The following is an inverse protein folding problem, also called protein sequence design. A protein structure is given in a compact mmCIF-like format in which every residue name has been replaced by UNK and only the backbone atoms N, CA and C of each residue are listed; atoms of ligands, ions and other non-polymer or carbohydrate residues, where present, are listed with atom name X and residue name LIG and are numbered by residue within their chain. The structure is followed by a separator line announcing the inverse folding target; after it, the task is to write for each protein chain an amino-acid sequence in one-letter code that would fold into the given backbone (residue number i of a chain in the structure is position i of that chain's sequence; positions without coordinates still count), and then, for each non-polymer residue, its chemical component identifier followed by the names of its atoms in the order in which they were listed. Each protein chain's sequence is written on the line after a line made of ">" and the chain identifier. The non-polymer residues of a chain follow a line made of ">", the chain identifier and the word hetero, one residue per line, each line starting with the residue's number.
data_IF_718303902497
#
_entry.id   IF_718303902497
#
_cell.length_a   1.000
_cell.length_b   1.000
_cell.length_c   1.000
_cell.angle_alpha   90.00
_cell.angle_beta   90.00
_cell.angle_gamma   90.00
#
_symmetry.space_group_name_H-M   'P 1'
#
loop_
_entity.id
_entity.type
_entity.pdbx_description
1 polymer ?
#
# COMPACT_ATOMS: atom_id res chain seq x y z
N UNK A 1 -10.49 0.86 -0.35
CA UNK A 1 -10.10 0.65 -1.24
C UNK A 1 -9.28 -1.19 -1.63
N UNK A 2 -9.04 -1.77 -2.42
CA UNK A 2 -8.59 -2.82 -2.02
C UNK A 2 -7.02 -3.15 -3.59
N UNK A 3 -5.95 -3.17 -3.12
CA UNK A 3 -5.10 -4.08 -3.74
C UNK A 3 -4.54 -5.59 -3.59
N UNK A 4 -4.67 -6.48 -4.86
CA UNK A 4 -4.32 -8.03 -4.83
C UNK A 4 -3.15 -7.81 -5.65
N UNK A 5 -1.74 -7.51 -4.41
CA UNK A 5 -0.67 -8.35 -4.50
C UNK A 5 0.45 -6.65 -5.07
N UNK A 6 1.10 -6.89 -3.38
CA UNK A 6 1.68 -5.48 -3.67
C UNK A 6 3.30 -5.77 -4.03
N UNK A 7 3.81 -6.17 -5.07
CA UNK A 7 4.42 -6.58 -6.09
C UNK A 7 5.17 -4.85 -6.39
N UNK A 8 5.95 -4.70 -7.54
CA UNK A 8 6.03 -3.87 -8.15
C UNK A 8 5.18 -2.46 -9.12
N UNK A 9 4.11 -3.06 -9.07
CA UNK A 9 3.03 -2.50 -9.98
C UNK A 9 2.10 -2.23 -8.76
N UNK A 10 1.85 -3.22 -7.98
CA UNK A 10 1.15 -3.21 -6.32
C UNK A 10 1.53 -1.86 -5.57
N UNK A 11 2.85 -2.26 -5.14
CA UNK A 11 3.20 -1.26 -4.40
C UNK A 11 3.06 0.14 -4.85
N UNK A 12 3.42 0.38 -5.92
CA UNK A 12 3.08 1.94 -6.58
C UNK A 12 1.35 2.46 -7.09
N UNK A 13 0.57 1.62 -6.87
CA UNK A 13 -0.67 1.33 -6.81
C UNK A 13 -1.14 2.32 -5.80
N UNK A 14 -0.62 1.31 -4.36
CA UNK A 14 -1.29 1.85 -2.85
C UNK A 14 -0.52 2.63 -2.09
N UNK A 15 0.77 3.32 -2.77
CA UNK A 15 1.59 4.34 -2.63
C UNK A 15 0.37 5.79 -3.28
N UNK A 16 0.22 5.46 -4.18
CA UNK A 16 0.01 7.22 -5.19
C UNK A 16 -2.24 6.86 -4.32
N UNK A 17 -2.05 5.69 -4.54
CA UNK A 17 -3.83 5.89 -3.56
C UNK A 17 -4.04 6.21 -2.18
N UNK A 18 -2.76 6.05 -1.19
CA UNK A 18 -2.67 6.60 -0.08
C UNK A 18 -2.14 8.27 0.05
N UNK A 19 -1.78 8.17 -0.91
CA UNK A 19 -1.17 9.79 -0.86
C UNK A 19 -2.36 10.55 -1.24
N UNK A 20 -3.24 10.08 -2.52
CA UNK A 20 -4.18 10.87 -2.55
C UNK A 20 -5.53 10.38 -1.47
N UNK A 21 -4.85 10.41 -0.19
CA UNK A 21 -5.68 10.39 0.68
C UNK A 21 -7.28 8.82 1.21
N UNK A 22 -6.67 8.08 0.10
CA UNK A 22 -8.01 6.96 0.44
C UNK A 22 -7.04 5.40 1.65
N UNK A 23 -7.84 4.89 2.17
CA UNK A 23 -8.07 4.32 2.89
C UNK A 23 -7.66 2.80 2.15
N UNK A 24 -6.32 2.04 1.82
CA UNK A 24 -5.90 1.02 0.90
C UNK A 24 -5.39 0.10 1.57
N UNK A 25 -5.85 -1.56 1.61
CA UNK A 25 -6.02 -2.81 2.15
C UNK A 25 -5.22 -3.30 0.91
N UNK A 26 -4.40 -4.15 1.29
CA UNK A 26 -3.44 -5.05 0.34
C UNK A 26 -3.31 -5.90 0.43
N UNK A 27 -3.94 -7.20 -0.46
CA UNK A 27 -3.52 -8.60 -0.17
C UNK A 27 -1.97 -9.33 -0.75
N UNK A 28 -1.48 -10.05 0.30
CA UNK A 28 -0.73 -11.31 0.05
C UNK A 28 -0.51 -12.42 0.12
N UNK A 29 0.06 -13.30 -0.65
CA UNK A 29 0.16 -14.86 -0.10
C UNK A 29 0.26 -14.89 0.79
N UNK A 30 0.92 -14.29 1.87
CA UNK A 30 1.56 -14.83 3.14
C UNK A 30 2.46 -13.34 3.89
N UNK A 31 2.35 -13.89 5.46
CA UNK A 31 2.82 -12.69 6.39
C UNK A 31 3.89 -11.94 5.91
N UNK A 32 4.75 -12.72 5.05
CA UNK A 32 6.41 -12.24 5.02
C UNK A 32 6.09 -11.45 3.99
N UNK A 33 5.42 -11.85 3.22
CA UNK A 33 5.14 -10.87 1.16
C UNK A 33 4.40 -9.40 2.10
N UNK A 34 3.64 -9.50 2.84
CA UNK A 34 2.95 -8.37 3.49
C UNK A 34 3.92 -7.78 4.51
N UNK A 35 4.53 -7.99 5.14
CA UNK A 35 5.94 -7.35 5.77
C UNK A 35 6.45 -6.46 4.83
N UNK A 36 7.13 -7.63 4.12
CA UNK A 36 7.57 -7.01 3.11
C UNK A 36 7.23 -5.82 1.88
N UNK A 37 6.24 -6.18 2.06
CA UNK A 37 5.04 -5.01 0.93
C UNK A 37 5.06 -3.79 1.54
N UNK A 38 4.66 -3.69 3.17
CA UNK A 38 4.69 -2.77 3.95
C UNK A 38 6.35 -1.91 4.00
N UNK A 39 7.04 -3.00 4.55
CA UNK A 39 8.03 -2.38 5.02
C UNK A 39 8.73 -1.62 3.43
N UNK A 40 8.68 -1.98 2.06
CA UNK A 40 8.84 -1.36 0.72
C UNK A 40 7.90 0.21 0.93
N UNK A 41 6.67 0.05 0.94
CA UNK A 41 5.64 0.98 1.46
C UNK A 41 6.77 2.67 2.17
N UNK A 42 6.91 1.92 3.26
CA UNK A 42 7.64 3.03 4.14
C UNK A 42 8.76 3.25 3.65
N UNK A 43 9.94 2.98 3.11
CA UNK A 43 10.62 3.03 2.60
C UNK A 43 10.88 4.15 1.37
N UNK A 44 9.98 3.77 0.52
CA UNK A 44 9.59 5.52 -0.77
C UNK A 44 8.97 5.64 0.02
N UNK A 45 8.23 6.03 0.89
CA UNK A 45 7.53 7.46 1.24
C UNK A 45 8.85 7.97 2.10
N UNK A 46 9.51 7.44 3.18
CA UNK A 46 10.96 7.75 3.78
C UNK A 46 11.48 8.68 2.73
N UNK A 47 11.66 8.01 1.54
CA UNK A 47 12.86 8.56 0.70
C UNK A 47 12.13 9.43 -0.06
N UNK A 48 10.90 9.63 -0.85
CA UNK A 48 10.10 10.41 -0.99
C UNK A 48 10.15 12.10 0.28
N UNK A 49 9.95 12.02 1.13
CA UNK A 49 10.42 13.03 2.14
C UNK A 49 11.39 14.07 2.36
N UNK A 50 12.48 12.56 2.66
CA UNK A 50 13.56 13.11 2.78
C UNK A 50 14.49 14.07 1.71
N UNK A 51 14.10 13.49 0.63
CA UNK A 51 14.33 14.74 -0.93
C UNK A 51 13.39 15.88 -1.01
N UNK A 52 12.97 16.09 0.19
CA UNK A 52 12.17 16.79 0.03
C UNK A 52 10.91 16.91 -1.05
N UNK A 53 10.22 16.09 -1.19
CA UNK A 53 8.83 15.77 -2.50
C UNK A 53 7.75 15.65 -1.70
N UNK A 54 7.63 15.35 -0.66
CA UNK A 54 6.44 15.40 0.32
C UNK A 54 6.80 16.22 1.89
N UNK A 55 5.81 16.39 2.59
CA UNK A 55 5.67 16.66 3.98
C UNK A 55 5.95 15.59 4.78
N UNK A 56 6.47 15.67 5.73
CA UNK A 56 6.74 14.81 6.89
C UNK A 56 5.55 14.44 7.46
N UNK A 57 4.38 15.13 7.22
CA UNK A 57 3.26 14.38 8.22
C UNK A 57 2.60 14.13 6.60
N UNK A 58 2.49 14.54 5.40
CA UNK A 58 1.70 13.83 4.60
C UNK A 58 2.87 12.48 4.03
N UNK A 59 3.80 12.24 4.54
CA UNK A 59 4.12 11.14 4.31
C UNK A 59 3.71 10.01 5.84
N UNK A 60 3.53 10.51 6.90
CA UNK A 60 2.69 9.91 8.25
C UNK A 60 1.10 9.36 7.87
N UNK A 61 0.85 10.25 7.12
CA UNK A 61 -0.84 10.24 7.11
C UNK A 61 -0.96 9.16 5.78
N UNK A 62 0.03 9.20 4.80
CA UNK A 62 -0.15 7.88 3.87
C UNK A 62 0.06 6.65 4.47
N UNK A 63 1.05 6.78 5.39
CA UNK A 63 1.58 5.31 6.24
C UNK A 63 0.15 4.97 7.21
N UNK A 64 -0.49 6.12 7.82
CA UNK A 64 -1.41 5.37 8.23
C UNK A 64 -2.33 4.89 7.61
N UNK A 65 -2.86 5.03 6.33
CA UNK A 65 -3.83 4.66 5.60
C UNK A 65 -3.50 3.13 4.90
N UNK A 66 -2.47 2.72 4.66
CA UNK A 66 -1.74 1.44 4.63
C UNK A 66 -1.90 0.32 5.47
N UNK A 67 -2.58 -0.71 5.30
CA UNK A 67 -2.49 -1.80 5.80
C UNK A 67 -2.53 -2.83 5.06
N UNK A 68 -2.03 -4.36 5.11
CA UNK A 68 -1.62 -5.44 4.46
C UNK A 68 -2.50 -6.17 5.26
N UNK A 69 -3.02 -7.53 4.17
CA UNK A 69 -3.53 -8.95 5.00
C UNK A 69 -3.13 -10.28 3.70
N UNK A 70 -3.76 -11.04 4.85
CA UNK A 70 -3.37 -12.33 3.78
C UNK A 70 -4.45 -13.26 3.16
N UNK A 71 -5.67 -12.40 3.89
CA UNK A 71 -7.50 -12.79 3.38
C UNK A 71 -8.00 -11.74 2.91
N UNK A 72 -8.35 -12.73 1.34
CA UNK A 72 -8.95 -11.76 0.30
C UNK A 72 -10.43 -11.60 0.91
N UNK A 73 -10.90 -12.58 1.51
CA UNK A 73 -12.22 -12.22 2.49
C UNK A 73 -12.35 -10.41 3.14
N UNK A 74 -11.29 -10.03 3.36
CA UNK A 74 -10.92 -8.63 4.08
C UNK A 74 -11.76 -7.73 3.07
N UNK A 75 -11.21 -7.66 1.75
CA UNK A 75 -11.55 -7.02 1.09
C UNK A 75 -13.15 -6.88 0.34
N UNK A 76 -13.94 -7.18 1.16
CA UNK A 76 -15.53 -7.15 1.19
C UNK A 76 -15.85 -5.97 1.54
N UNK A 77 -15.38 -4.89 2.16
CA UNK A 77 -15.35 -3.77 3.01
C UNK A 77 -14.61 -2.71 1.86
N UNK A 78 -14.14 -3.12 0.35
CA UNK A 78 -13.55 -1.93 -0.40
C UNK A 78 -14.56 -1.68 -1.59
N UNK A 79 -14.83 -0.76 -1.95
CA UNK A 79 -15.64 -0.52 -2.87
C UNK A 79 -14.94 -0.48 -4.26
N UNK A 80 -13.80 -0.46 -4.01
CA UNK A 80 -12.99 -0.80 -5.63
C UNK A 80 -12.20 -1.60 -5.00
N UNK A 81 -11.49 -2.72 -5.84
CA UNK A 81 -10.38 -3.69 -5.79
C UNK A 81 -10.12 -3.56 -6.94
N UNK A 82 -8.49 -3.51 -6.74
CA UNK A 82 -7.31 -3.33 -8.06
C UNK A 82 -6.21 -4.86 -7.96
N UNK A 83 -6.53 -5.39 -9.11
CA UNK A 83 -5.28 -6.82 -9.23
C UNK A 83 -4.04 -6.20 -9.73
N UNK A 84 -3.35 -7.04 -9.86
CA UNK A 84 -1.77 -6.68 -9.56
C UNK A 84 -0.89 -7.76 -9.50
N UNK A 85 -1.63 -8.85 -9.22
CA UNK A 85 0.06 -9.84 -9.45
C UNK A 85 0.46 -10.61 -10.67
N UNK A 86 1.29 -11.17 -10.77
CA UNK A 86 1.84 -11.84 -11.98
C UNK A 86 0.87 -12.84 -12.17
N UNK A 87 0.65 -13.24 -14.14
CA UNK A 87 0.16 -13.97 -14.36
C UNK A 87 0.47 -15.39 -14.01
#
# INVERSE_FOLDING_TARGET
>A
MGVIGCGLMGSGIVQVSAQAGFSVLFVEANDELVKRGLARLRETLEGLAAKGKIEAKAKDDALGRIAGTTQLNDLKACDLVIEAMTE
#
